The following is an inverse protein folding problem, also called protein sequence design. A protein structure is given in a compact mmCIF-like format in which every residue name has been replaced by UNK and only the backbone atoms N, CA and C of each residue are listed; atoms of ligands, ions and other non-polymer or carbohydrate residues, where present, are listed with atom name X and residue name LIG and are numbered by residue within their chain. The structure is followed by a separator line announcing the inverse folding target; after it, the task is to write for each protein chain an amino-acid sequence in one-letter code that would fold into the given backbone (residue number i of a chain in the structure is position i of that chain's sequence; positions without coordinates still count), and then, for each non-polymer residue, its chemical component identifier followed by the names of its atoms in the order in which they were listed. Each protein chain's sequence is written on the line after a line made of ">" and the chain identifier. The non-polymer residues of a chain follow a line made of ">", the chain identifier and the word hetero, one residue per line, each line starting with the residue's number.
data_IF_438036087023
#
_entry.id   IF_438036087023
#
_cell.length_a   1.000
_cell.length_b   1.000
_cell.length_c   1.000
_cell.angle_alpha   90.00
_cell.angle_beta   90.00
_cell.angle_gamma   90.00
#
_symmetry.space_group_name_H-M   'P 1'
#
loop_
_entity.id
_entity.type
_entity.pdbx_description
1 polymer ?
#
# COMPACT_ATOMS: atom_id res chain seq x y z
N UNK A 1 1.13 -6.74 -16.72
CA UNK A 1 2.22 -6.76 -15.43
C UNK A 1 1.58 -7.24 -14.25
N UNK A 2 2.28 -8.15 -13.71
CA UNK A 2 1.99 -9.27 -12.71
C UNK A 2 1.48 -8.40 -11.08
N UNK A 3 2.68 -7.89 -10.87
CA UNK A 3 2.56 -6.91 -9.86
C UNK A 3 3.37 -5.54 -10.04
N UNK A 4 2.88 -4.60 -9.55
CA UNK A 4 3.62 -2.85 -9.56
C UNK A 4 4.89 -3.05 -9.40
N UNK A 5 5.70 -3.97 -8.45
CA UNK A 5 7.36 -4.18 -8.41
C UNK A 5 7.98 -4.98 -9.77
N UNK A 6 9.23 -4.27 -9.41
CA UNK A 6 10.28 -5.75 -10.15
C UNK A 6 10.41 -5.10 -11.73
N UNK A 7 9.55 -4.51 -12.67
CA UNK A 7 9.55 -3.73 -13.43
C UNK A 7 10.16 -2.28 -13.82
N UNK A 8 11.13 -2.06 -14.67
CA UNK A 8 11.55 -0.65 -15.00
C UNK A 8 11.02 0.25 -14.43
N UNK A 9 9.90 0.54 -15.26
CA UNK A 9 8.59 1.71 -15.09
C UNK A 9 8.33 2.04 -13.30
N UNK A 10 7.66 0.87 -12.91
CA UNK A 10 7.50 0.41 -11.45
C UNK A 10 8.25 0.68 -10.64
N UNK A 11 9.56 -0.06 -10.75
CA UNK A 11 10.72 0.82 -9.86
C UNK A 11 11.34 1.84 -9.87
N UNK A 12 11.70 2.71 -11.06
CA UNK A 12 11.55 4.04 -11.11
C UNK A 12 10.90 5.07 -10.37
N UNK A 13 9.64 4.40 -9.74
CA UNK A 13 8.58 5.29 -8.70
C UNK A 13 8.78 5.03 -7.77
N UNK A 14 9.41 3.64 -7.53
CA UNK A 14 9.81 3.32 -5.76
C UNK A 14 10.51 4.25 -4.82
N UNK A 15 10.65 4.36 -3.59
CA UNK A 15 11.55 4.94 -2.95
C UNK A 15 13.00 5.07 -3.21
N UNK A 16 13.77 6.01 -3.47
CA UNK A 16 15.04 5.75 -4.24
C UNK A 16 15.61 5.52 -3.23
N UNK A 17 15.78 5.93 -1.20
CA UNK A 17 16.45 5.81 -0.59
C UNK A 17 16.46 4.34 0.21
N UNK A 18 15.02 3.91 0.31
CA UNK A 18 14.67 2.63 0.97
C UNK A 18 14.30 1.29 0.24
N UNK A 19 14.21 1.62 -0.95
CA UNK A 19 13.99 0.51 -2.50
C UNK A 19 15.03 -0.44 -2.45
N UNK A 20 14.75 -1.82 -2.21
CA UNK A 20 15.91 -2.61 -2.95
C UNK A 20 16.20 -2.35 -4.28
N UNK A 21 15.94 -1.52 -5.06
CA UNK A 21 15.99 -1.29 -6.30
C UNK A 21 16.98 -0.46 -7.16
N UNK A 22 17.70 0.47 -5.79
CA UNK A 22 18.91 1.35 -5.95
C UNK A 22 19.86 0.44 -6.72
N UNK A 23 20.43 -0.78 -6.69
CA UNK A 23 21.16 -1.25 -7.43
C UNK A 23 20.84 -0.95 -8.71
N UNK A 24 19.15 -0.91 -9.34
CA UNK A 24 19.17 -0.85 -10.69
C UNK A 24 19.34 0.65 -11.38
N UNK A 25 19.43 1.95 -10.46
CA UNK A 25 19.46 3.33 -10.69
C UNK A 25 19.89 3.77 -12.51
N UNK A 26 20.86 3.35 -12.47
CA UNK A 26 21.31 3.79 -13.72
C UNK A 26 20.62 2.92 -14.79
N UNK A 27 19.65 2.05 -15.07
CA UNK A 27 18.48 1.80 -15.67
C UNK A 27 17.26 2.70 -15.62
N UNK A 28 16.79 2.92 -14.80
CA UNK A 28 15.84 3.41 -14.41
C UNK A 28 15.77 4.99 -14.68
N UNK A 29 14.41 5.23 -15.43
CA UNK A 29 13.78 6.62 -15.53
C UNK A 29 14.55 7.90 -13.93
N UNK A 30 14.86 8.80 -13.91
CA UNK A 30 14.70 9.82 -13.36
C UNK A 30 13.51 10.61 -12.80
N UNK A 31 12.69 10.38 -11.92
CA UNK A 31 11.35 11.13 -11.11
C UNK A 31 11.89 12.17 -10.26
N UNK A 32 11.25 13.40 -10.04
CA UNK A 32 10.64 14.35 -9.13
C UNK A 32 10.22 13.65 -7.54
N UNK A 33 10.61 13.58 -6.43
CA UNK A 33 10.17 12.90 -5.79
C UNK A 33 10.13 14.06 -4.61
N UNK A 34 8.91 13.95 -3.55
CA UNK A 34 8.64 14.50 -2.97
C UNK A 34 8.97 14.32 -1.22
N UNK A 35 9.23 14.68 -0.57
CA UNK A 35 8.72 14.32 0.67
C UNK A 35 7.70 13.43 1.21
N UNK A 36 7.94 12.17 1.84
CA UNK A 36 6.51 11.23 2.33
C UNK A 36 6.15 11.64 3.53
N UNK A 37 4.84 11.31 3.63
CA UNK A 37 3.61 12.51 4.14
C UNK A 37 4.38 11.77 5.89
N UNK A 38 4.03 12.11 6.67
CA UNK A 38 4.50 12.02 8.31
C UNK A 38 3.60 10.73 8.86
N UNK A 39 4.07 10.27 9.63
CA UNK A 39 3.58 8.72 9.85
C UNK A 39 2.02 9.29 11.13
N UNK A 40 1.13 8.55 10.96
CA UNK A 40 0.25 8.57 11.66
C UNK A 40 -1.12 9.05 11.12
N UNK A 41 -2.32 8.12 10.87
CA UNK A 41 -3.72 8.55 10.17
C UNK A 41 -4.37 10.05 10.64
N UNK A 42 -4.27 10.63 11.92
CA UNK A 42 -4.59 11.27 12.48
C UNK A 42 -3.22 12.63 12.80
N UNK A 43 -2.56 11.96 12.28
CA UNK A 43 -1.29 12.79 12.29
C UNK A 43 -1.07 14.53 11.54
N UNK A 44 -0.30 15.73 12.35
CA UNK A 44 -0.30 16.82 11.92
C UNK A 44 0.73 16.79 10.40
N UNK A 45 0.18 16.70 9.53
CA UNK A 45 1.04 16.75 7.92
C UNK A 45 1.02 18.07 7.46
N UNK A 46 1.36 19.41 7.59
CA UNK A 46 0.77 20.58 7.28
C UNK A 46 2.58 20.59 6.63
N UNK A 47 3.75 20.38 6.93
CA UNK A 47 5.00 20.38 6.36
C UNK A 47 5.19 19.63 5.28
N UNK A 48 4.55 18.28 5.36
CA UNK A 48 4.61 17.85 3.86
C UNK A 48 4.11 18.30 3.16
N UNK A 49 2.43 19.06 3.81
CA UNK A 49 1.69 19.42 2.60
C UNK A 49 2.55 20.77 2.16
N UNK A 50 3.26 21.61 2.75
CA UNK A 50 3.81 22.67 2.52
C UNK A 50 5.15 22.64 1.21
N UNK A 51 5.61 21.25 1.77
CA UNK A 51 6.49 20.78 1.05
C UNK A 51 6.72 20.15 -0.43
N UNK A 52 4.86 20.15 -0.38
CA UNK A 52 4.14 19.46 -1.71
C UNK A 52 3.63 20.24 -2.45
N UNK A 53 3.33 21.31 -2.19
CA UNK A 53 2.94 22.77 -2.88
C UNK A 53 3.99 23.48 -3.33
N UNK A 54 5.58 23.30 -2.27
CA UNK A 54 6.35 24.32 -3.22
C UNK A 54 7.09 22.94 -4.34
N UNK A 55 6.80 21.77 -3.97
CA UNK A 55 7.21 21.20 -5.26
C UNK A 55 6.52 20.99 -6.63
N UNK A 56 5.14 21.26 -6.29
CA UNK A 56 4.41 21.44 -7.34
C UNK A 56 4.30 22.82 -7.89
N UNK A 57 4.67 23.79 -7.12
CA UNK A 57 4.56 25.30 -7.96
C UNK A 57 6.10 25.63 -8.48
N UNK A 58 7.12 24.87 -8.24
CA UNK A 58 8.36 24.21 -8.97
C UNK A 58 8.60 24.19 -10.35
N UNK A 59 7.66 23.11 -10.22
CA UNK A 59 8.06 21.91 -11.35
C UNK A 59 7.08 21.60 -12.22
N UNK A 60 5.74 21.85 -11.81
CA UNK A 60 4.27 21.61 -12.62
C UNK A 60 4.67 21.41 -14.18
N UNK A 61 5.19 22.05 -14.84
CA UNK A 61 5.71 22.32 -16.10
C UNK A 61 6.04 21.17 -16.87
N UNK A 62 7.26 20.11 -15.73
CA UNK A 62 7.79 19.18 -16.30
C UNK A 62 7.33 17.86 -15.38
N UNK A 63 5.56 18.35 -14.85
CA UNK A 63 5.48 16.76 -14.12
C UNK A 63 4.00 16.42 -15.00
N UNK A 64 4.06 15.36 -16.01
CA UNK A 64 2.78 14.68 -16.43
C UNK A 64 1.46 14.05 -15.73
N UNK A 65 2.08 13.48 -14.39
CA UNK A 65 1.47 12.85 -12.84
C UNK A 65 2.39 12.68 -12.03
N UNK A 66 1.36 12.63 -10.99
CA UNK A 66 1.38 12.45 -9.65
C UNK A 66 1.09 11.26 -9.14
N UNK A 67 2.48 10.34 -8.80
CA UNK A 67 1.80 8.94 -8.27
C UNK A 67 1.81 8.87 -6.82
N UNK A 68 1.64 8.26 -5.97
CA UNK A 68 1.21 8.16 -4.63
C UNK A 68 0.41 6.49 -4.16
N UNK A 69 0.85 5.84 -3.35
CA UNK A 69 -0.06 4.79 -2.63
C UNK A 69 -0.54 5.76 -1.76
N UNK A 70 -1.91 5.67 -1.72
CA UNK A 70 -3.00 5.91 -0.84
C UNK A 70 -3.38 5.70 0.28
N UNK A 71 -2.68 6.50 1.48
CA UNK A 71 -3.00 6.25 2.94
C UNK A 71 -2.14 5.14 3.47
N UNK A 72 -1.60 4.30 2.88
CA UNK A 72 -0.38 3.27 3.40
C UNK A 72 0.50 3.05 2.28
N UNK A 73 1.53 3.42 3.09
CA UNK A 73 2.57 3.29 1.76
C UNK A 73 3.32 1.75 2.37
N UNK A 74 3.15 0.96 1.42
CA UNK A 74 3.78 -0.39 1.81
C UNK A 74 5.31 -0.71 1.68
N UNK A 75 6.29 -0.56 0.73
CA UNK A 75 7.69 -1.07 0.79
C UNK A 75 7.84 0.37 1.44
N UNK A 76 7.64 1.65 1.25
CA UNK A 76 8.39 2.68 2.20
C UNK A 76 8.12 2.43 3.58
N UNK A 77 8.22 1.58 4.19
CA UNK A 77 7.79 1.53 5.86
C UNK A 77 6.66 1.01 6.00
N UNK A 78 5.37 0.32 5.57
CA UNK A 78 3.88 0.32 5.55
C UNK A 78 3.77 1.50 6.76
N UNK A 79 3.73 2.88 6.39
CA UNK A 79 3.33 4.08 6.53
C UNK A 79 2.41 4.27 6.03
N UNK A 80 1.51 4.51 7.51
CA UNK A 80 0.13 5.18 7.28
C UNK A 80 0.09 6.72 7.85
N UNK A 81 -0.83 7.22 6.60
CA UNK A 81 -0.66 8.50 6.86
C UNK A 81 -2.02 9.09 6.66
N UNK A 82 -1.77 11.01 7.24
CA UNK A 82 -3.06 11.50 7.32
C UNK A 82 -4.13 11.70 5.99
N UNK A 83 -5.18 11.35 5.42
CA UNK A 83 -5.56 11.40 4.45
C UNK A 83 -5.89 13.32 3.62
N UNK A 84 -5.89 13.88 4.36
CA UNK A 84 -5.42 15.60 4.43
C UNK A 84 -4.01 15.81 3.30
N UNK A 85 -2.93 15.03 2.98
CA UNK A 85 -2.33 15.17 2.18
C UNK A 85 -2.46 14.55 1.33
N UNK A 86 -3.35 13.48 0.89
CA UNK A 86 -3.89 12.95 -0.35
C UNK A 86 -5.31 13.95 -0.92
N UNK A 87 -5.45 14.72 -0.03
CA UNK A 87 -6.71 15.61 -0.43
C UNK A 87 -5.83 16.80 -1.17
N UNK A 88 -4.77 17.18 -0.63
CA UNK A 88 -4.32 18.02 -1.15
C UNK A 88 -3.21 17.74 -2.24
N UNK A 89 -2.97 16.91 -2.45
CA UNK A 89 -2.14 16.15 -3.74
C UNK A 89 -3.33 16.54 -5.02
N UNK A 90 -4.61 15.89 -4.64
CA UNK A 90 -5.74 15.90 -5.56
C UNK A 90 -5.64 17.44 -5.85
N UNK A 91 -6.10 18.23 -4.98
CA UNK A 91 -6.33 19.74 -5.03
C UNK A 91 -5.32 20.26 -5.98
N UNK A 92 -3.89 20.27 -5.80
CA UNK A 92 -2.84 20.25 -6.69
C UNK A 92 -2.87 20.01 -8.02
N UNK A 93 -3.29 19.02 -7.88
CA UNK A 93 -3.06 17.92 -9.59
C UNK A 93 -4.40 18.85 -9.91
N UNK A 94 -5.40 19.16 -9.65
CA UNK A 94 -6.09 19.45 -10.53
C UNK A 94 -5.87 21.21 -11.23
N UNK A 95 -5.48 21.75 -9.87
CA UNK A 95 -4.94 23.11 -9.92
C UNK A 95 -4.20 23.53 -11.26
N UNK A 96 -2.63 22.65 -11.68
CA UNK A 96 -1.99 22.42 -12.33
C UNK A 96 -2.22 21.63 -13.76
N UNK A 97 -3.14 20.56 -13.87
CA UNK A 97 -3.32 19.61 -14.87
C UNK A 97 -2.66 18.51 -14.80
N UNK A 98 -2.20 18.31 -13.69
CA UNK A 98 -1.21 16.89 -13.29
C UNK A 98 -2.34 15.78 -13.45
N UNK A 99 -2.10 14.63 -13.91
CA UNK A 99 -3.11 13.42 -13.70
C UNK A 99 -2.12 12.72 -12.32
N UNK A 100 -3.90 12.58 -11.44
CA UNK A 100 -3.47 11.92 -9.90
C UNK A 100 -3.20 10.46 -10.15
N UNK A 101 -2.40 9.47 -9.77
CA UNK A 101 -2.19 8.47 -10.76
C UNK A 101 -2.04 7.40 -8.28
N UNK A 102 -3.34 6.40 -7.83
CA UNK A 102 -3.32 6.01 -7.15
C UNK A 102 -3.05 4.30 -7.37
N UNK A 103 -1.79 4.22 -6.26
CA UNK A 103 -1.09 3.27 -6.38
C UNK A 103 -2.04 1.77 -5.22
N UNK A 104 -3.37 1.40 -5.84
CA UNK A 104 -4.40 0.59 -4.33
C UNK A 104 -3.49 -1.08 -4.75
N UNK A 105 -2.50 -1.15 -5.56
CA UNK A 105 -2.35 -2.57 -5.28
C UNK A 105 -1.87 -2.91 -3.89
N UNK A 106 -1.76 -2.49 -3.22
CA UNK A 106 -1.50 -2.72 -1.86
C UNK A 106 -3.03 -3.14 -1.06
N UNK A 107 -3.39 -1.24 -0.66
CA UNK A 107 -4.64 -0.76 -0.34
C UNK A 107 -6.12 -1.38 -0.79
N UNK A 108 -5.80 -1.33 -1.73
CA UNK A 108 -7.58 -1.75 -2.55
C UNK A 108 -8.07 -3.07 -2.36
N UNK A 109 -9.20 -3.17 -2.40
CA UNK A 109 -10.19 -4.18 -2.22
C UNK A 109 -10.80 -4.55 -0.04
N UNK A 110 -10.76 -3.37 0.60
CA UNK A 110 -10.79 -3.56 1.74
C UNK A 110 -9.52 -3.54 2.96
N UNK A 111 -8.40 -3.95 2.16
CA UNK A 111 -7.26 -3.96 3.12
C UNK A 111 -7.34 -2.68 4.59
N UNK A 112 -7.88 -1.22 4.42
CA UNK A 112 -7.76 -0.28 5.32
C UNK A 112 -9.20 0.04 5.52
N UNK A 113 -10.33 -0.86 5.46
CA UNK A 113 -11.38 -0.93 5.83
C UNK A 113 -12.14 -0.24 4.78
N UNK A 114 -12.13 0.18 3.54
CA UNK A 114 -12.62 1.22 2.85
C UNK A 114 -11.96 0.23 1.12
N UNK A 115 -13.58 0.51 0.37
CA UNK A 115 -13.16 -0.60 -0.76
C UNK A 115 -11.91 -0.50 -1.59
N UNK A 116 -11.54 1.12 -1.50
CA UNK A 116 -9.97 1.80 -1.90
C UNK A 116 -9.65 2.69 -0.96
N UNK A 117 -8.26 2.61 -1.05
CA UNK A 117 -7.57 3.62 0.33
C UNK A 117 -8.06 5.63 0.01
N UNK A 118 -8.07 5.33 -1.29
CA UNK A 118 -9.12 6.87 -1.95
C UNK A 118 -9.82 7.23 -0.94
N UNK A 119 -10.71 6.56 -0.74
CA UNK A 119 -12.35 6.82 -0.29
C UNK A 119 -11.92 7.84 1.13
N UNK A 120 -10.43 7.08 1.97
CA UNK A 120 -10.44 7.95 3.11
C UNK A 120 -10.11 9.74 3.08
N UNK A 121 -9.86 9.55 1.83
CA UNK A 121 -9.99 11.07 1.84
C UNK A 121 -10.61 11.75 1.01
N UNK A 122 -11.98 11.06 0.51
CA UNK A 122 -12.45 11.59 -0.47
C UNK A 122 -12.72 12.39 -2.15
N UNK A 123 -11.68 11.42 -2.70
CA UNK A 123 -11.18 11.80 -3.58
C UNK A 123 -11.07 10.49 -4.58
N UNK A 124 -10.84 11.26 -6.36
CA UNK A 124 -11.31 10.20 -7.27
C UNK A 124 -9.96 10.37 -7.79
N UNK A 125 -8.88 9.44 -8.57
CA UNK A 125 -7.73 9.71 -9.12
C UNK A 125 -8.14 9.59 -10.72
N UNK A 126 -7.27 9.78 -11.59
CA UNK A 126 -7.36 9.92 -12.85
C UNK A 126 -7.08 8.68 -13.32
N UNK A 127 -5.87 8.11 -12.75
CA UNK A 127 -5.51 6.35 -12.69
C UNK A 127 -5.52 5.77 -11.58
N UNK A 128 -5.74 4.42 -11.44
CA UNK A 128 -5.97 3.87 -10.53
C UNK A 128 -4.98 2.26 -10.50
N UNK A 129 -3.96 2.21 -10.09
CA UNK A 129 -3.64 0.72 -10.52
C UNK A 129 -4.10 -0.41 -9.11
N UNK A 130 -4.70 -1.41 -9.92
CA UNK A 130 -5.14 -2.54 -8.89
C UNK A 130 -4.20 -3.85 -9.38
N UNK A 131 -4.22 -4.67 -8.09
CA UNK A 131 -3.69 -5.97 -8.39
C UNK A 131 -3.76 -6.56 -6.49
N UNK A 132 -2.95 -8.17 -6.50
CA UNK A 132 -3.11 -8.66 -5.33
C UNK A 132 -4.13 -9.33 -4.49
N UNK A 133 -5.10 -8.37 -4.51
CA UNK A 133 -6.41 -8.65 -3.95
C UNK A 133 -7.44 -8.79 -4.96
N UNK A 134 -7.15 -8.39 -5.99
CA UNK A 134 -7.92 -7.94 -7.24
C UNK A 134 -8.46 -9.98 -7.20
N UNK A 135 -7.77 -10.85 -7.25
CA UNK A 135 -7.67 -12.15 -7.52
C UNK A 135 -7.56 -12.82 -6.19
N UNK A 136 -7.94 -12.20 -5.15
CA UNK A 136 -7.78 -13.61 -3.99
C UNK A 136 -6.81 -13.94 -3.37
N UNK A 137 -5.63 -13.45 -4.46
CA UNK A 137 -4.39 -14.35 -4.18
C UNK A 137 -4.13 -15.61 -4.94
N UNK A 138 -5.07 -16.54 -5.83
CA UNK A 138 -4.90 -17.79 -6.68
C UNK A 138 -4.51 -17.50 -8.08
N UNK A 139 -4.59 -15.70 -8.47
CA UNK A 139 -3.69 -15.83 -9.95
C UNK A 139 -2.97 -14.19 -9.74
N UNK A 140 -1.73 -14.46 -10.73
CA UNK A 140 -1.28 -13.00 -10.48
C UNK A 140 -2.27 -12.45 -11.84
N UNK A 141 -2.35 -10.86 -11.58
CA UNK A 141 -3.07 -10.43 -12.34
C UNK A 141 -3.15 -8.90 -11.68
N UNK A 142 -2.85 -7.63 -12.55
CA UNK A 142 -3.21 -6.27 -12.48
C UNK A 142 -3.87 -5.79 -13.40
N UNK A 143 -4.40 -4.40 -12.89
CA UNK A 143 -5.34 -3.87 -14.08
C UNK A 143 -5.01 -2.56 -13.91
N UNK A 144 -4.75 -2.00 -14.78
CA UNK A 144 -5.32 -0.45 -14.84
C UNK A 144 -6.59 0.44 -14.83
N UNK A 145 -7.28 1.14 -14.04
CA UNK A 145 -8.14 1.41 -14.33
C UNK A 145 -8.19 3.29 -14.77
N UNK A 146 -8.84 3.64 -15.71
CA UNK A 146 -8.75 5.58 -15.67
C UNK A 146 -9.59 5.66 -15.92
N UNK A 147 -9.60 7.60 -16.06
CA UNK A 147 -11.34 7.72 -16.35
C UNK A 147 -11.20 8.03 -17.87
N UNK A 148 -12.95 8.26 -18.44
CA UNK A 148 -12.93 8.29 -19.69
C UNK A 148 -12.60 9.42 -20.32
N UNK A 149 -12.22 10.45 -20.04
CA UNK A 149 -11.13 11.83 -20.42
C UNK A 149 -9.87 11.02 -20.37
N UNK A 150 -9.03 10.69 -19.67
CA UNK A 150 -7.56 10.08 -20.42
C UNK A 150 -7.72 9.05 -21.19
N UNK A 151 -8.78 7.82 -20.90
CA UNK A 151 -8.42 6.88 -22.51
C UNK A 151 -9.45 7.64 -23.52
N UNK A 152 -10.02 8.78 -23.67
CA UNK A 152 -10.61 9.28 -24.56
C UNK A 152 -9.22 9.73 -25.58
N UNK A 153 -8.28 10.96 -25.03
CA UNK A 153 -7.32 11.59 -25.27
C UNK A 153 -5.97 10.28 -26.28
N UNK A 154 -5.86 9.28 -24.84
CA UNK A 154 -5.22 7.97 -25.90
C UNK A 154 -5.80 7.79 -26.97
N UNK A 155 -7.59 7.40 -26.73
CA UNK A 155 -7.84 6.95 -28.57
C UNK A 155 -8.12 7.73 -29.32
N UNK A 156 -8.07 8.84 -29.24
CA UNK A 156 -7.78 10.20 -30.40
C UNK A 156 -6.44 10.92 -30.83
N UNK A 157 -5.38 10.17 -29.84
CA UNK A 157 -3.94 10.44 -30.59
C UNK A 157 -3.70 10.10 -31.67
N UNK A 158 -2.62 10.78 -32.29
CA UNK A 158 -2.26 10.01 -33.71
C UNK A 158 -2.24 8.67 -33.40
N UNK A 159 -1.32 8.04 -32.80
CA UNK A 159 -1.01 6.45 -31.75
C UNK A 159 -3.09 6.05 -32.38
N UNK A 160 -3.66 6.49 -31.35
CA UNK A 160 -5.12 5.60 -31.34
C UNK A 160 -4.82 4.22 -30.56
N UNK A 161 -3.97 4.00 -29.65
CA UNK A 161 -4.12 3.17 -28.85
C UNK A 161 -2.97 3.38 -28.16
N UNK A 162 -3.29 2.87 -26.75
CA UNK A 162 -2.14 2.46 -25.47
C UNK A 162 -1.58 1.11 -26.31
N UNK A 163 0.19 1.72 -26.40
CA UNK A 163 1.22 0.85 -26.56
C UNK A 163 1.62 0.22 -25.76
N UNK A 164 0.90 -0.63 -25.51
CA UNK A 164 0.92 -1.73 -24.24
C UNK A 164 0.51 -3.09 -24.33
N UNK A 165 1.32 -4.04 -24.85
CA UNK A 165 0.47 -5.55 -24.86
C UNK A 165 0.99 -6.54 -24.70
N UNK A 166 1.43 -7.01 -23.45
CA UNK A 166 2.00 -8.09 -23.17
C UNK A 166 1.16 -9.67 -23.82
N UNK A 167 1.77 -10.05 -23.89
CA UNK A 167 0.87 -11.48 -24.39
C UNK A 167 0.17 -11.99 -24.04
N UNK A 168 0.36 -11.99 -22.45
CA UNK A 168 -1.35 -12.82 -21.78
C UNK A 168 -1.92 -11.77 -21.23
N UNK A 169 -1.71 -10.21 -21.85
CA UNK A 169 -2.76 -9.35 -21.12
C UNK A 169 -4.51 -9.45 -21.60
N UNK A 170 -5.10 -9.38 -20.26
CA UNK A 170 -6.79 -9.69 -20.57
C UNK A 170 -6.66 -11.41 -20.30
N UNK A 171 -6.09 -12.28 -20.30
CA UNK A 171 -6.06 -13.97 -19.51
C UNK A 171 -7.49 -14.18 -19.33
N UNK A 172 -8.53 -15.09 -19.90
CA UNK A 172 -9.66 -15.07 -19.61
C UNK A 172 -9.41 -15.58 -18.31
N UNK A 173 -8.79 -16.44 -18.06
CA UNK A 173 -9.09 -17.54 -16.84
C UNK A 173 -8.69 -16.47 -15.71
N UNK A 174 -7.60 -15.39 -15.43
CA UNK A 174 -7.11 -14.75 -14.50
C UNK A 174 -8.65 -13.71 -14.40
N UNK A 175 -9.23 -13.33 -15.75
CA UNK A 175 -10.17 -12.42 -15.53
C UNK A 175 -11.22 -13.31 -15.03
N UNK A 176 -11.39 -14.47 -15.10
CA UNK A 176 -12.43 -15.19 -14.64
C UNK A 176 -12.71 -15.12 -12.87
N UNK A 177 -10.88 -15.50 -12.83
CA UNK A 177 -11.11 -15.61 -10.85
C UNK A 177 -10.98 -13.95 -10.52
N UNK A 178 -10.63 -12.98 -10.80
CA UNK A 178 -10.88 -11.89 -10.37
C UNK A 178 -12.46 -11.09 -10.35
N UNK A 179 -13.09 -11.34 -11.30
CA UNK A 179 -14.31 -11.83 -10.80
C UNK A 179 -14.96 -11.98 -9.88
N UNK A 180 -14.40 -13.44 -10.19
CA UNK A 180 -15.30 -14.21 -8.98
C UNK A 180 -14.83 -13.87 -7.44
N UNK A 181 -13.66 -13.38 -7.53
CA UNK A 181 -12.75 -12.34 -5.90
C UNK A 181 -13.70 -10.89 -5.42
N UNK A 182 -14.15 -10.46 -7.15
CA UNK A 182 -14.73 -9.52 -6.26
C UNK A 182 -16.29 -9.46 -6.14
N UNK A 183 -16.77 -10.72 -6.82
CA UNK A 183 -18.15 -11.11 -6.16
C UNK A 183 -18.22 -11.61 -5.06
N UNK A 184 -17.24 -12.47 -4.57
CA UNK A 184 -17.38 -13.08 -3.33
C UNK A 184 -17.05 -11.96 -2.46
N UNK A 185 -16.52 -10.74 -2.13
CA UNK A 185 -15.98 -10.01 -1.69
C UNK A 185 -17.68 -9.07 -1.17
N UNK A 186 -17.97 -8.71 -2.60
CA UNK A 186 -19.33 -8.51 -2.33
C UNK A 186 -20.42 -8.78 -1.86
N UNK A 187 -20.56 -10.05 -1.93
CA UNK A 187 -21.34 -10.46 -1.52
C UNK A 187 -21.10 -11.12 0.35
N UNK A 188 -19.73 -10.99 0.75
CA UNK A 188 -19.76 -10.65 2.30
C UNK A 188 -19.58 -9.83 2.93
N UNK A 189 -19.67 -10.27 3.83
CA UNK A 189 -19.61 -9.17 5.26
C UNK A 189 -18.44 -8.32 5.22
N UNK A 190 -17.51 -8.14 4.35
CA UNK A 190 -16.39 -7.99 4.89
C UNK A 190 -15.99 -6.46 5.40
N UNK A 191 -16.74 -5.89 5.27
CA UNK A 191 -16.97 -4.31 6.11
C UNK A 191 -16.49 -4.62 7.49
N UNK A 192 -17.60 -5.63 8.31
CA UNK A 192 -17.45 -5.84 9.45
C UNK A 192 -16.79 -6.54 9.80
N UNK A 193 -16.42 -7.60 9.32
CA UNK A 193 -14.80 -8.41 9.21
C UNK A 193 -13.87 -7.92 9.70
N UNK A 194 -13.40 -6.59 9.08
CA UNK A 194 -12.03 -5.72 8.90
C UNK A 194 -12.12 -4.89 9.84
N UNK A 195 -13.15 -4.38 10.14
CA UNK A 195 -13.71 -3.55 11.40
C UNK A 195 -13.85 -4.28 13.09
N UNK A 196 -13.66 -5.65 12.73
CA UNK A 196 -13.48 -6.63 13.80
C UNK A 196 -11.95 -6.69 13.75
N UNK A 197 -11.39 -7.07 12.89
CA UNK A 197 -9.62 -7.35 12.80
C UNK A 197 -9.47 -6.07 13.06
N UNK A 198 -9.46 -5.28 12.55
CA UNK A 198 -8.98 -3.78 13.13
C UNK A 198 -9.41 -3.49 14.30
N UNK A 199 -10.10 -3.76 15.19
CA UNK A 199 -10.36 -3.38 16.67
C UNK A 199 -9.43 -4.22 17.78
N UNK A 200 -8.85 -5.79 16.47
CA UNK A 200 -8.45 -6.54 17.49
C UNK A 200 -6.65 -6.38 17.37
N UNK A 201 -6.63 -5.17 16.40
CA UNK A 201 -4.91 -5.07 16.03
C UNK A 201 -4.53 -3.85 16.97
N UNK A 202 -6.52 -2.90 17.15
CA UNK A 202 -5.97 -1.77 17.75
C UNK A 202 -5.84 -1.84 19.50
N UNK A 203 -6.71 -3.08 20.07
CA UNK A 203 -6.34 -3.47 21.51
C UNK A 203 -5.23 -4.47 21.71
N UNK A 204 -4.76 -5.26 21.13
CA UNK A 204 -3.72 -6.49 21.56
C UNK A 204 -2.41 -5.39 21.09
N UNK A 205 -2.40 -4.78 19.90
CA UNK A 205 -1.16 -4.70 19.21
C UNK A 205 -0.37 -3.24 20.60
N UNK A 206 -1.55 -2.67 21.22
CA UNK A 206 -0.37 -1.96 22.53
C UNK A 206 -0.32 -2.56 22.95
N UNK A 207 0.04 -3.65 23.70
CA UNK A 207 0.51 -4.75 24.26
C UNK A 207 2.02 -4.71 24.14
N UNK A 208 2.57 -4.47 22.69
CA UNK A 208 3.89 -3.94 22.37
C UNK A 208 4.51 -2.74 22.26
N UNK A 209 3.64 -1.88 22.42
CA UNK A 209 3.78 -0.65 22.57
C UNK A 209 5.16 -0.08 23.81
N UNK A 210 5.56 -0.45 25.02
CA UNK A 210 6.53 -0.16 25.78
C UNK A 210 7.27 -1.29 25.81
N UNK A 211 7.39 -2.20 25.08
CA UNK A 211 8.67 -2.85 24.65
C UNK A 211 10.12 -2.41 24.39
N UNK A 212 11.02 -2.24 24.98
CA UNK A 212 12.47 -1.58 24.34
C UNK A 212 12.76 -1.93 22.86
N UNK A 213 12.66 -2.90 22.24
CA UNK A 213 12.83 -2.89 20.72
C UNK A 213 11.64 -2.67 19.98
N UNK A 214 10.77 -2.12 20.52
CA UNK A 214 9.49 -1.32 19.72
C UNK A 214 9.80 -0.31 19.76
N UNK A 215 10.10 0.29 18.21
CA UNK A 215 9.67 1.97 17.98
C UNK A 215 8.42 2.93 17.95
N UNK A 216 7.54 1.82 17.06
CA UNK A 216 5.81 2.16 16.62
C UNK A 216 5.21 0.94 16.77
N UNK A 217 4.21 1.15 16.80
CA UNK A 217 3.06 0.20 16.80
C UNK A 217 1.69 0.85 16.47
N UNK A 218 1.39 0.34 15.08
CA UNK A 218 0.11 1.15 14.11
C UNK A 218 -0.60 0.02 13.20
N UNK A 219 -2.13 0.33 13.26
CA UNK A 219 -3.09 -0.49 12.48
C UNK A 219 -4.22 0.35 11.32
N UNK A 220 -4.19 -0.55 10.67
CA UNK A 220 -5.71 0.13 10.06
C UNK A 220 -6.01 -1.11 9.12
N UNK A 221 -7.86 -1.09 9.05
CA UNK A 221 -8.40 -2.35 8.96
C UNK A 221 -7.49 -3.74 9.01
N UNK A 222 -7.38 -4.43 7.76
CA UNK A 222 -6.55 -6.03 7.98
C UNK A 222 -4.98 -5.87 8.27
N UNK A 223 -4.68 -4.56 8.61
CA UNK A 223 -3.56 -4.67 8.79
C UNK A 223 -2.79 -4.15 10.18
N UNK A 224 -1.66 -4.65 10.30
CA UNK A 224 -1.48 -4.67 12.02
C UNK A 224 0.08 -4.73 12.20
N UNK A 225 0.66 -3.70 12.67
CA UNK A 225 2.34 -3.18 12.31
C UNK A 225 3.33 -3.26 13.92
N UNK A 226 4.09 -3.80 13.77
CA UNK A 226 5.33 -3.38 14.94
C UNK A 226 6.22 -2.97 14.44
N UNK A 227 6.96 -2.03 14.37
CA UNK A 227 8.22 -1.17 13.79
C UNK A 227 9.12 -1.55 14.64
N UNK A 228 10.03 -2.13 14.74
CA UNK A 228 11.67 -1.94 15.42
C UNK A 228 12.18 -1.30 15.49
N UNK A 229 13.25 -0.94 16.26
CA UNK A 229 14.24 0.14 16.37
C UNK A 229 15.35 -0.15 15.85
N UNK A 230 15.66 -1.72 15.62
CA UNK A 230 16.78 -1.98 14.68
C UNK A 230 16.09 -3.27 13.63
N UNK A 231 16.92 -3.70 12.85
CA UNK A 231 16.81 -4.71 11.54
C UNK A 231 17.02 -6.07 12.38
N UNK A 232 18.07 -5.94 12.94
CA UNK A 232 18.90 -7.13 13.17
C UNK A 232 17.77 -8.01 14.23
N UNK A 233 16.73 -8.11 14.43
CA UNK A 233 16.20 -8.56 15.34
C UNK A 233 15.20 -9.21 14.83
N UNK A 234 14.74 -8.79 13.51
CA UNK A 234 13.82 -9.36 12.34
C UNK A 234 13.87 -10.84 12.07
N UNK A 235 14.92 -11.14 11.70
CA UNK A 235 14.94 -13.01 11.66
C UNK A 235 14.93 -13.61 12.83
N UNK A 236 15.43 -13.57 13.75
CA UNK A 236 15.00 -14.00 15.39
C UNK A 236 13.57 -13.94 15.84
N UNK A 237 12.77 -12.88 15.35
CA UNK A 237 11.12 -12.97 15.76
C UNK A 237 10.50 -13.77 14.28
N UNK A 238 10.94 -13.84 13.35
CA UNK A 238 10.49 -14.79 12.26
C UNK A 238 10.90 -16.20 12.96
N UNK A 239 11.93 -16.19 13.64
CA UNK A 239 11.78 -17.97 13.59
C UNK A 239 11.39 -18.02 14.59
N UNK A 240 11.32 -17.68 15.75
CA UNK A 240 10.49 -17.45 16.92
C UNK A 240 9.10 -18.05 16.37
N UNK A 241 8.18 -16.81 15.84
CA UNK A 241 7.14 -16.99 15.62
C UNK A 241 6.68 -18.34 14.96
N UNK A 242 7.53 -18.88 13.68
CA UNK A 242 7.34 -19.94 13.01
C UNK A 242 7.49 -21.53 13.72
N UNK A 243 8.38 -21.42 14.72
CA UNK A 243 8.08 -22.48 16.32
C UNK A 243 6.86 -22.32 16.47
N UNK A 244 6.02 -21.54 17.04
CA UNK A 244 5.22 -21.65 17.89
C UNK A 244 3.54 -21.27 16.68
N UNK A 245 4.16 -22.01 15.41
CA UNK A 245 3.11 -22.28 14.55
C UNK A 245 2.32 -20.76 13.85
N UNK A 246 3.40 -20.20 13.82
CA UNK A 246 2.83 -18.41 12.76
C UNK A 246 3.88 -18.45 11.43
N UNK A 247 3.69 -18.32 10.73
CA UNK A 247 4.29 -17.54 9.31
C UNK A 247 4.26 -16.00 9.53
N UNK A 248 5.06 -15.32 9.38
CA UNK A 248 5.68 -14.08 9.57
C UNK A 248 6.25 -13.87 8.33
N UNK A 249 6.34 -12.95 7.45
CA UNK A 249 7.67 -12.03 6.84
C UNK A 249 7.96 -10.66 7.11
N UNK A 250 9.27 -10.67 8.42
CA UNK A 250 9.35 -9.38 8.46
C UNK A 250 9.94 -8.76 7.45
N UNK A 251 9.81 -6.70 7.03
CA UNK A 251 11.05 -6.54 6.25
C UNK A 251 11.60 -4.85 7.05
N UNK A 252 12.53 -5.49 6.68
CA UNK A 252 13.54 -4.48 7.32
C UNK A 252 12.86 -4.54 9.24
N UNK A 253 12.72 -3.29 9.56
CA UNK A 253 12.01 -3.09 11.15
C UNK A 253 11.12 -3.56 11.14
N UNK A 254 10.14 -3.62 10.06
CA UNK A 254 8.96 -3.68 10.38
C UNK A 254 8.26 -5.63 10.46
N UNK A 255 7.18 -5.55 11.80
CA UNK A 255 6.62 -7.15 11.64
C UNK A 255 5.18 -6.47 11.42
N UNK A 256 4.92 -7.24 10.49
CA UNK A 256 3.89 -6.85 10.09
C UNK A 256 2.79 -8.09 9.53
N UNK A 257 1.72 -7.88 9.39
CA UNK A 257 0.50 -8.97 9.30
C UNK A 257 -1.10 -8.19 8.66
N UNK A 258 -0.94 -8.89 7.51
CA UNK A 258 -1.99 -8.54 6.61
C UNK A 258 -2.51 -9.69 6.65
N UNK A 259 -4.37 -10.02 7.08
CA UNK A 259 -4.54 -11.02 7.67
C UNK A 259 -6.22 -11.07 6.51
N UNK A 260 -6.26 -12.31 5.97
CA UNK A 260 -7.77 -12.87 4.96
C UNK A 260 -8.61 -12.38 6.22
N UNK A 261 -9.94 -11.80 5.81
CA UNK A 261 -11.21 -10.78 5.80
C UNK A 261 -11.99 -12.23 7.10
N UNK A 262 -11.91 -13.74 6.31
CA UNK A 262 -12.33 -14.42 6.54
C UNK A 262 -11.84 -15.27 8.14
N UNK A 263 -10.52 -14.62 8.66
CA UNK A 263 -9.77 -15.41 9.60
C UNK A 263 -10.77 -15.40 11.07
N UNK A 264 -10.19 -16.69 11.67
CA UNK A 264 -10.88 -16.80 12.69
C UNK A 264 -10.29 -15.65 14.21
N UNK A 265 -11.29 -15.42 14.95
CA UNK A 265 -10.42 -14.44 15.94
C UNK A 265 -9.59 -14.56 17.24
N UNK A 266 -9.49 -15.87 17.21
CA UNK A 266 -8.47 -16.59 18.13
C UNK A 266 -7.69 -16.71 17.45
N UNK A 267 -7.34 -16.93 16.25
CA UNK A 267 -6.49 -17.01 15.30
C UNK A 267 -5.59 -15.96 15.23
N UNK A 268 -6.53 -14.92 15.15
CA UNK A 268 -6.01 -13.10 14.66
C UNK A 268 -4.93 -13.19 16.28
N UNK A 269 -6.06 -13.58 17.63
CA UNK A 269 -5.36 -13.15 18.43
C UNK A 269 -3.57 -14.30 19.00
N UNK A 270 -3.95 -15.35 18.10
CA UNK A 270 -2.78 -15.72 18.39
C UNK A 270 -1.42 -15.38 17.55
N UNK A 271 -1.66 -15.28 16.60
CA UNK A 271 -0.43 -13.87 15.67
C UNK A 271 -0.13 -12.91 16.23
N UNK A 272 -1.17 -11.70 16.49
CA UNK A 272 -0.46 -10.54 17.37
C UNK A 272 0.31 -11.03 18.64
N UNK A 273 -0.08 -11.93 19.42
CA UNK A 273 0.17 -12.62 20.68
C UNK A 273 1.56 -13.33 20.32
N UNK A 274 1.55 -14.39 19.56
CA UNK A 274 3.09 -14.61 18.78
C UNK A 274 3.59 -13.82 18.62
N UNK A 275 3.84 -12.70 17.91
CA UNK A 275 4.65 -11.43 17.20
C UNK A 275 5.17 -10.76 18.32
N UNK A 276 4.05 -10.31 19.63
CA UNK A 276 4.88 -9.65 20.80
C UNK A 276 5.74 -10.87 22.06
N UNK A 277 5.16 -11.91 22.41
CA UNK A 277 6.38 -13.31 22.50
C UNK A 277 7.50 -13.28 22.34
N UNK A 278 7.45 -13.01 21.02
CA UNK A 278 8.48 -13.27 20.02
C UNK A 278 9.70 -12.13 20.18
N UNK A 279 9.19 -10.48 19.99
CA UNK A 279 10.09 -9.53 20.45
C UNK A 279 10.04 -9.72 22.15
N UNK A 280 9.47 -9.88 23.33
CA UNK A 280 9.68 -10.34 24.53
C UNK A 280 11.03 -11.25 24.84
N UNK A 281 11.09 -12.34 24.21
CA UNK A 281 12.02 -13.30 24.14
C UNK A 281 13.04 -12.89 24.06
N UNK A 282 13.09 -11.32 23.03
CA UNK A 282 14.74 -11.06 22.60
C UNK A 282 15.21 -10.06 23.61
N UNK A 283 14.53 -9.73 24.46
CA UNK A 283 14.60 -8.54 25.39
C UNK A 283 15.35 -9.25 26.54
N UNK A 284 15.33 -10.33 26.82
CA UNK A 284 15.68 -11.13 27.79
C UNK A 284 17.01 -11.69 27.91
#
# INVERSE_FOLDING_TARGET
>A
MLFRSDTLGAMSVCDPQNSMHGIYGSYLSEHIFTKAPKLGFNSDCSVEIKILEENFEKNHEQIAGFIVEPIVQGAGGMRIYNPQFLQKARELCTKYDILLIADEIATGFGHTGLMFAVEHANIKPDIMTVGKGLTGGYMTMAAMITSREVSSVISNSEIGVLMHGPTFMGNPLACSVANASIDLLLESNWQSNVKNIENIFTQELQNAKDLKLVKDVRNIGAIGIIELVDDCYAQKVQDYCVKNGVWIRPFGKLIYSIVAYTIAENDLRKIVKTMIDAIKSIEK
#
